data_IF_570638687413
#
_entry.id   IF_570638687413
#
_cell.length_a   1.000
_cell.length_b   1.000
_cell.length_c   1.000
_cell.angle_alpha   90.00
_cell.angle_beta   90.00
_cell.angle_gamma   90.00
#
_symmetry.space_group_name_H-M   'P 1'
#
loop_
_entity.id
_entity.type
_entity.pdbx_description
1 polymer ?
#
# COMPACT_ATOMS: atom_id res chain seq x y z
N UNK A 1 -7.77 -7.55 -30.18
CA UNK A 1 -7.25 -7.01 -28.76
C UNK A 1 -7.21 -8.68 -27.78
N UNK A 2 -5.99 -9.35 -27.93
CA UNK A 2 -6.51 -10.45 -27.20
C UNK A 2 -5.36 -10.20 -26.00
N UNK A 3 -6.08 -10.61 -24.80
CA UNK A 3 -4.96 -10.61 -23.54
C UNK A 3 -4.09 -11.35 -23.68
N UNK A 4 -2.56 -11.26 -23.43
CA UNK A 4 -1.73 -12.26 -23.36
C UNK A 4 -0.85 -12.72 -21.81
N UNK A 5 -1.52 -11.52 -21.19
CA UNK A 5 -1.52 -11.85 -19.54
C UNK A 5 -2.51 -11.42 -18.43
N UNK A 6 -2.84 -11.85 -17.65
CA UNK A 6 -3.06 -10.77 -16.67
C UNK A 6 -2.58 -10.97 -14.80
N UNK A 7 -2.60 -9.99 -14.36
CA UNK A 7 -1.95 -10.18 -13.01
C UNK A 7 -3.35 -8.72 -12.44
N UNK A 8 -2.56 -9.53 -11.04
CA UNK A 8 -3.73 -8.72 -9.60
C UNK A 8 -2.60 -8.90 -8.56
N UNK A 9 -3.15 -7.65 -7.70
CA UNK A 9 -2.68 -7.05 -6.27
C UNK A 9 -3.40 -6.35 -5.43
N UNK A 10 -3.15 -6.13 -4.43
CA UNK A 10 -4.01 -5.19 -3.63
C UNK A 10 -3.48 -4.10 -3.17
N UNK A 11 -4.17 -3.03 -2.67
CA UNK A 11 -3.31 -1.76 -2.37
C UNK A 11 -2.92 -2.04 -0.09
N UNK A 12 -2.77 -1.34 0.62
CA UNK A 12 -2.06 -1.23 1.49
C UNK A 12 -2.37 0.21 2.25
N UNK A 13 -2.36 -0.37 3.82
CA UNK A 13 -2.19 1.22 4.52
C UNK A 13 -0.90 1.04 5.30
N UNK A 14 -0.04 1.84 6.03
CA UNK A 14 1.28 1.90 6.81
C UNK A 14 0.58 1.55 8.43
N UNK A 15 1.42 1.01 9.00
CA UNK A 15 1.63 0.18 10.30
C UNK A 15 2.65 1.25 10.72
N UNK A 16 3.65 1.41 10.00
CA UNK A 16 4.58 2.33 10.43
C UNK A 16 5.49 2.36 8.81
N UNK A 17 6.26 3.80 9.24
CA UNK A 17 6.74 3.96 7.69
C UNK A 17 8.39 4.09 8.23
N UNK A 18 9.08 3.59 6.76
CA UNK A 18 10.18 3.73 7.65
C UNK A 18 11.29 4.47 7.66
N UNK A 19 10.98 5.71 6.88
CA UNK A 19 11.84 6.61 6.83
C UNK A 19 11.87 7.16 8.75
N UNK A 20 10.80 6.61 9.49
CA UNK A 20 10.72 6.91 10.84
C UNK A 20 12.30 6.41 11.53
N UNK A 21 12.15 5.28 11.24
CA UNK A 21 13.25 4.35 12.21
C UNK A 21 14.01 3.43 11.72
N UNK A 22 13.95 3.36 9.93
CA UNK A 22 14.56 2.43 9.22
C UNK A 22 13.58 1.17 9.22
N UNK A 23 12.38 0.77 10.02
CA UNK A 23 12.06 -0.33 9.68
C UNK A 23 10.33 0.11 9.34
N UNK A 24 9.99 -0.44 8.26
CA UNK A 24 8.87 -0.66 7.88
C UNK A 24 7.71 -1.42 8.32
N UNK A 25 6.23 -1.01 8.28
CA UNK A 25 5.45 -2.46 8.36
C UNK A 25 4.36 -1.55 7.28
N UNK A 26 3.36 -2.49 6.75
CA UNK A 26 1.97 -2.00 5.66
C UNK A 26 1.20 -3.41 5.49
N UNK A 27 -0.31 -2.72 5.99
CA UNK A 27 -0.63 -3.59 5.83
C UNK A 27 -1.77 -3.57 4.91
N UNK A 28 -2.19 -5.06 4.33
CA UNK A 28 -3.17 -5.36 2.75
C UNK A 28 -4.34 -4.91 3.21
N UNK A 29 -4.82 -3.99 2.17
CA UNK A 29 -6.49 -3.49 2.34
C UNK A 29 -6.90 -4.25 0.97
N UNK A 30 -7.89 -4.52 1.15
CA UNK A 30 -9.25 -4.87 -0.30
C UNK A 30 -9.19 -3.98 -1.40
N UNK A 31 -8.16 -3.78 -2.02
CA UNK A 31 -8.48 -2.36 -2.54
C UNK A 31 -7.69 -2.93 -4.22
N UNK A 32 -8.61 -3.89 -5.05
CA UNK A 32 -7.96 -4.42 -5.92
C UNK A 32 -7.34 -3.77 -7.13
N UNK A 33 -6.16 -3.93 -7.47
CA UNK A 33 -5.82 -3.61 -8.85
C UNK A 33 -5.69 -4.90 -9.86
N UNK A 34 -5.54 -4.63 -11.15
CA UNK A 34 -5.60 -5.40 -12.10
C UNK A 34 -5.12 -4.76 -13.40
N UNK A 35 -3.91 -5.57 -14.05
CA UNK A 35 -3.03 -5.34 -14.45
C UNK A 35 -2.97 -6.50 -15.97
N UNK A 36 -3.11 -5.95 -16.91
CA UNK A 36 -3.45 -6.83 -18.60
C UNK A 36 -2.56 -6.28 -19.25
N UNK A 37 -1.79 -7.41 -19.78
CA UNK A 37 -0.62 -7.09 -21.14
C UNK A 37 -1.28 -7.48 -22.04
N UNK A 38 -1.12 -6.58 -23.45
CA UNK A 38 -2.14 -7.09 -24.65
C UNK A 38 -1.49 -6.76 -25.32
N UNK A 39 -1.85 -7.41 -27.14
CA UNK A 39 -0.94 -7.34 -28.24
C UNK A 39 -0.97 -6.17 -29.04
N UNK A 40 -2.03 -5.12 -28.40
CA UNK A 40 -1.95 -3.97 -29.31
C UNK A 40 -2.49 -2.95 -27.95
N UNK A 41 -2.34 -1.53 -28.53
CA UNK A 41 -3.23 -0.27 -27.69
C UNK A 41 -4.49 -0.99 -27.33
N UNK A 42 -4.86 -0.13 -26.18
CA UNK A 42 -6.01 -0.37 -25.23
C UNK A 42 -6.32 1.30 -26.04
N UNK A 43 -7.67 1.19 -25.98
CA UNK A 43 -8.56 2.34 -26.49
C UNK A 43 -8.82 3.04 -25.21
N UNK A 44 -8.89 2.52 -24.45
CA UNK A 44 -8.58 3.10 -22.52
C UNK A 44 -7.22 4.17 -22.54
N UNK A 45 -7.65 5.01 -21.96
CA UNK A 45 -5.90 6.23 -21.45
C UNK A 45 -4.92 5.54 -20.26
N UNK A 46 -4.35 5.14 -20.09
CA UNK A 46 -3.62 4.68 -19.58
C UNK A 46 -2.67 5.21 -18.18
N UNK A 47 -3.28 5.25 -16.99
CA UNK A 47 -2.76 6.58 -16.02
C UNK A 47 -1.37 5.69 -15.51
N UNK A 48 -0.36 6.10 -15.83
CA UNK A 48 0.76 5.65 -15.41
C UNK A 48 2.04 6.73 -15.52
N UNK A 49 1.52 8.09 -14.82
CA UNK A 49 2.04 9.54 -14.69
C UNK A 49 3.49 9.36 -14.16
N UNK A 50 3.83 8.18 -13.62
CA UNK A 50 5.28 8.01 -13.25
C UNK A 50 6.11 7.08 -14.10
N UNK A 51 5.70 6.60 -14.88
CA UNK A 51 6.51 6.03 -16.03
C UNK A 51 6.39 4.26 -15.34
N UNK A 52 5.46 4.11 -14.72
CA UNK A 52 6.10 2.99 -13.82
C UNK A 52 5.98 1.85 -14.42
N UNK A 53 5.26 1.30 -15.75
CA UNK A 53 5.20 0.72 -16.37
C UNK A 53 6.36 -0.19 -16.98
N UNK A 54 7.12 1.08 -17.67
CA UNK A 54 8.33 1.00 -18.29
C UNK A 54 9.25 0.56 -17.47
N UNK A 55 9.59 1.04 -16.01
CA UNK A 55 10.79 0.87 -15.31
C UNK A 55 10.19 -0.62 -14.46
N UNK A 56 9.05 -1.18 -14.12
CA UNK A 56 8.61 -2.78 -14.41
C UNK A 56 9.92 -3.85 -15.22
N UNK A 57 9.55 -3.11 -16.84
CA UNK A 57 10.18 -4.21 -17.65
C UNK A 57 11.43 -3.94 -17.66
N UNK A 58 12.23 -2.77 -17.51
CA UNK A 58 13.41 -2.51 -17.30
C UNK A 58 14.32 -3.58 -15.81
N UNK A 59 13.38 -3.40 -15.20
CA UNK A 59 13.73 -4.44 -13.79
C UNK A 59 13.56 -5.83 -13.88
N UNK A 60 12.43 -5.73 -14.71
CA UNK A 60 12.48 -7.66 -15.53
C UNK A 60 13.68 -7.79 -15.99
N UNK A 61 13.82 -7.04 -17.15
CA UNK A 61 14.92 -7.66 -18.10
C UNK A 61 16.55 -7.61 -16.66
N UNK A 62 16.72 -6.55 -16.19
CA UNK A 62 17.81 -6.62 -14.99
C UNK A 62 17.87 -7.88 -14.09
N UNK A 63 16.42 -8.37 -13.80
CA UNK A 63 16.57 -9.82 -13.08
C UNK A 63 16.90 -10.69 -14.14
N UNK A 64 17.08 -10.39 -15.23
CA UNK A 64 17.64 -12.03 -16.36
C UNK A 64 16.26 -12.76 -16.66
N UNK A 65 15.08 -12.08 -16.97
CA UNK A 65 14.58 -12.63 -17.84
C UNK A 65 13.78 -12.08 -18.92
N UNK A 66 13.65 -12.68 -19.81
CA UNK A 66 13.17 -12.63 -21.34
C UNK A 66 11.94 -11.72 -21.42
N UNK A 67 11.31 -11.17 -22.41
CA UNK A 67 9.84 -10.62 -22.06
C UNK A 67 9.32 -11.50 -23.26
N UNK A 68 7.88 -11.62 -22.92
CA UNK A 68 6.77 -12.34 -24.07
C UNK A 68 7.17 -11.93 -25.36
N UNK A 69 7.67 -10.87 -25.68
CA UNK A 69 7.44 -10.07 -27.41
C UNK A 69 8.37 -8.86 -27.16
N UNK A 70 8.60 -8.20 -28.05
CA UNK A 70 9.45 -7.13 -28.21
C UNK A 70 8.98 -5.94 -27.76
N UNK A 71 9.43 -5.31 -26.92
CA UNK A 71 9.38 -4.07 -25.79
C UNK A 71 8.13 -3.07 -26.63
N UNK A 72 8.87 -2.65 -27.58
CA UNK A 72 8.06 -1.48 -28.47
C UNK A 72 6.73 -1.94 -28.64
N UNK A 73 5.88 -3.73 -28.81
CA UNK A 73 4.90 -4.25 -28.56
C UNK A 73 3.91 -4.47 -27.32
N UNK A 74 4.64 -4.19 -26.01
CA UNK A 74 4.08 -4.06 -25.28
C UNK A 74 2.72 -3.20 -24.99
N UNK A 75 2.02 -3.60 -24.55
CA UNK A 75 1.04 -2.21 -24.34
C UNK A 75 0.10 -3.33 -23.15
N UNK A 76 -0.17 -2.12 -22.05
CA UNK A 76 -0.83 -2.21 -20.73
C UNK A 76 -2.52 -1.82 -20.62
N UNK A 77 -3.18 -2.76 -20.03
CA UNK A 77 -4.10 -1.73 -19.51
C UNK A 77 -4.36 -2.23 -17.71
N UNK A 78 -4.74 -0.75 -17.06
CA UNK A 78 -4.89 -1.24 -15.73
C UNK A 78 -5.93 -0.85 -15.34
N UNK A 79 -6.87 -1.50 -13.98
CA UNK A 79 -8.00 -1.53 -13.55
C UNK A 79 -7.79 -1.46 -12.29
N UNK A 80 -8.04 0.17 -11.15
CA UNK A 80 -7.84 -0.29 -10.08
C UNK A 80 -8.55 0.48 -9.69
N UNK A 81 -8.79 0.09 -7.93
CA UNK A 81 -9.99 0.85 -6.81
C UNK A 81 -9.37 1.58 -5.72
N UNK A 82 -7.64 1.40 -5.97
CA UNK A 82 -6.65 1.95 -5.84
C UNK A 82 -6.75 3.55 -5.29
N UNK A 83 -6.70 4.36 -4.62
CA UNK A 83 -6.35 6.15 -5.03
C UNK A 83 -5.14 6.54 -5.18
N UNK A 84 -4.99 6.54 -6.39
CA UNK A 84 -3.35 6.97 -6.75
C UNK A 84 -3.22 7.84 -5.90
N UNK A 85 -1.16 7.81 -5.64
CA UNK A 85 -0.63 8.96 -4.86
C UNK A 85 -1.03 9.37 -3.78
N UNK A 86 -2.21 8.81 -2.74
CA UNK A 86 -2.36 8.91 -1.48
C UNK A 86 -1.95 8.29 0.02
N UNK A 87 -0.51 7.20 -0.70
CA UNK A 87 -0.57 6.64 0.87
C UNK A 87 -0.66 5.28 0.39
N UNK A 88 -2.00 4.61 -0.36
CA UNK A 88 -2.16 2.84 -0.79
C UNK A 88 -1.88 2.47 -0.99
N UNK A 89 -0.02 2.44 -1.43
CA UNK A 89 0.38 1.62 -2.37
C UNK A 89 0.27 1.48 -3.61
N UNK A 90 -0.35 1.90 -3.98
CA UNK A 90 -0.59 1.90 -5.95
C UNK A 90 0.53 1.80 -6.25
N UNK A 91 1.31 2.16 -5.72
CA UNK A 91 2.42 2.37 -7.02
C UNK A 91 3.17 0.65 -6.82
N UNK A 92 3.54 0.79 -5.35
CA UNK A 92 3.71 -1.14 -5.23
C UNK A 92 2.70 -2.20 -5.48
N UNK A 93 1.36 -1.96 -5.66
CA UNK A 93 0.16 -2.68 -6.32
C UNK A 93 0.28 -3.11 -7.62
N UNK A 94 0.56 -1.71 -8.55
CA UNK A 94 1.14 -1.38 -10.11
C UNK A 94 2.04 -2.56 -9.87
N UNK A 95 3.18 -2.87 -9.70
CA UNK A 95 4.38 -3.50 -9.58
C UNK A 95 4.04 -4.50 -9.90
N UNK A 96 3.69 -5.05 -8.74
CA UNK A 96 3.36 -6.39 -8.16
C UNK A 96 2.31 -7.13 -9.70
N UNK A 97 1.14 -6.16 -9.87
CA UNK A 97 -0.01 -6.86 -10.72
C UNK A 97 0.92 -7.02 -11.95
N UNK A 98 1.53 -6.01 -12.38
CA UNK A 98 2.36 -5.64 -14.02
C UNK A 98 3.35 -7.18 -14.28
N UNK A 99 4.14 -7.34 -13.09
CA UNK A 99 5.36 -8.46 -12.83
C UNK A 99 4.48 -9.56 -13.12
N UNK A 100 3.36 -9.70 -12.27
CA UNK A 100 2.32 -11.09 -12.43
C UNK A 100 1.66 -11.44 -13.84
N UNK A 101 1.28 -10.30 -14.58
CA UNK A 101 0.77 -10.32 -15.82
C UNK A 101 1.74 -10.42 -16.85
N UNK A 102 3.39 -10.53 -16.98
CA UNK A 102 4.13 -10.88 -17.08
C UNK A 102 4.56 -12.23 -16.84
N UNK A 103 4.75 -12.99 -16.17
CA UNK A 103 5.03 -14.29 -15.50
C UNK A 103 3.51 -14.97 -15.86
N UNK A 104 2.22 -14.50 -16.03
CA UNK A 104 1.22 -14.95 -16.80
C UNK A 104 1.50 -15.46 -18.06
N UNK A 105 1.64 -14.29 -19.00
CA UNK A 105 2.01 -14.06 -20.84
C UNK A 105 3.27 -14.89 -20.68
N UNK A 106 3.69 -15.54 -19.92
CA UNK A 106 4.85 -16.64 -19.97
C UNK A 106 4.79 -17.99 -19.84
N UNK A 107 3.56 -17.78 -19.10
CA UNK A 107 2.90 -19.38 -18.47
C UNK A 107 4.16 -19.88 -16.97
N UNK A 108 4.81 -18.79 -16.43
CA UNK A 108 5.85 -18.81 -15.54
C UNK A 108 5.60 -18.71 -13.98
N UNK A 109 6.42 -18.70 -12.67
CA UNK A 109 6.05 -18.32 -11.73
C UNK A 109 7.29 -17.98 -10.81
N UNK A 110 7.42 -16.80 -10.34
CA UNK A 110 8.49 -16.33 -9.23
C UNK A 110 8.01 -17.06 -7.70
N UNK A 111 9.10 -17.16 -7.45
CA UNK A 111 9.31 -17.01 -5.28
C UNK A 111 8.92 -15.69 -5.06
N UNK A 112 8.25 -15.80 -4.43
CA UNK A 112 7.51 -14.29 -3.47
C UNK A 112 8.61 -13.64 -3.51
N UNK A 113 9.54 -13.39 -2.77
CA UNK A 113 11.00 -12.52 -2.85
C UNK A 113 11.21 -12.42 -4.07
N UNK A 114 11.58 -13.00 -5.48
CA UNK A 114 12.30 -12.40 -7.07
C UNK A 114 10.83 -11.43 -7.12
N UNK A 115 9.46 -12.01 -6.55
CA UNK A 115 8.51 -10.62 -7.62
C UNK A 115 8.95 -9.52 -6.51
N UNK A 116 8.92 -9.64 -5.32
CA UNK A 116 9.44 -8.36 -4.37
C UNK A 116 10.44 -7.49 -4.51
N UNK A 117 11.60 -8.34 -5.12
CA UNK A 117 12.84 -7.53 -5.42
C UNK A 117 12.82 -6.49 -6.36
N UNK A 118 12.43 -7.43 -7.96
CA UNK A 118 11.86 -6.72 -8.94
C UNK A 118 10.90 -5.10 -9.09
N UNK A 119 9.89 -5.44 -7.92
CA UNK A 119 8.93 -4.00 -7.69
C UNK A 119 9.72 -3.25 -6.78
N UNK A 120 10.60 -3.99 -6.38
CA UNK A 120 11.53 -2.81 -5.64
C UNK A 120 12.49 -1.96 -6.15
N UNK A 121 12.66 -2.79 -7.39
CA UNK A 121 13.82 -2.19 -8.28
C UNK A 121 13.54 -1.04 -8.90
N UNK A 122 11.66 -1.69 -9.81
CA UNK A 122 11.29 -0.55 -10.22
C UNK A 122 10.80 0.58 -9.64
N UNK A 123 10.27 0.38 -8.41
CA UNK A 123 9.74 1.70 -7.93
C UNK A 123 11.16 2.84 -7.74
N UNK A 124 12.24 1.72 -7.48
CA UNK A 124 13.31 2.45 -7.35
C UNK A 124 13.87 3.34 -8.37
N UNK A 125 14.22 2.61 -9.73
CA UNK A 125 14.36 3.22 -11.23
C UNK A 125 13.30 4.62 -11.13
N UNK A 126 12.22 4.27 -10.87
CA UNK A 126 10.81 5.45 -10.63
C UNK A 126 11.13 6.77 -10.03
N UNK A 127 12.47 6.41 -9.36
CA UNK A 127 12.39 7.57 -8.35
C UNK A 127 10.89 7.91 -7.34
N UNK A 128 10.76 7.26 -7.20
CA UNK A 128 8.92 7.28 -6.23
C UNK A 128 8.88 7.06 -5.03
N UNK A 129 10.15 6.12 -4.63
CA UNK A 129 10.20 5.62 -3.04
C UNK A 129 11.16 6.73 -2.25
N UNK A 130 11.05 6.50 -0.85
CA UNK A 130 11.74 7.21 0.06
C UNK A 130 12.92 5.94 0.37
N UNK A 131 12.61 4.87 0.58
CA UNK A 131 12.75 4.00 1.42
C UNK A 131 12.92 2.60 0.93
N UNK A 132 12.45 2.80 -0.42
CA UNK A 132 12.69 1.52 -0.84
C UNK A 132 10.98 0.66 -1.04
N UNK A 133 9.98 1.26 -0.40
CA UNK A 133 8.41 0.67 -0.13
C UNK A 133 8.91 -1.36 -0.69
N UNK A 134 10.06 -1.57 0.60
CA UNK A 134 10.04 -3.15 0.80
C UNK A 134 8.69 -3.82 1.21
N UNK A 135 8.39 -3.46 2.50
CA UNK A 135 7.01 -3.23 3.50
C UNK A 135 5.87 -2.70 2.34
N UNK A 136 6.11 -1.71 1.64
CA UNK A 136 4.82 -1.60 0.45
C UNK A 136 4.62 -2.87 0.01
N UNK A 137 5.31 -3.50 -1.11
CA UNK A 137 5.42 -4.21 -1.88
C UNK A 137 4.89 -5.68 -1.12
N UNK A 138 5.74 -6.26 -0.19
CA UNK A 138 5.03 -7.19 0.96
C UNK A 138 3.42 -7.39 1.21
N UNK A 139 3.31 -6.72 1.43
CA UNK A 139 1.72 -6.03 2.09
C UNK A 139 0.62 -6.39 0.81
N UNK A 140 1.65 -5.76 -0.52
CA UNK A 140 0.55 -5.94 -1.69
C UNK A 140 0.49 -7.58 -2.59
N UNK A 141 1.46 -8.27 -2.05
CA UNK A 141 2.23 -9.36 -2.87
C UNK A 141 0.94 -10.43 -1.45
N UNK A 142 1.27 -10.95 -0.59
CA UNK A 142 0.87 -11.79 0.63
C UNK A 142 -0.48 -11.86 1.19
N UNK A 143 -0.89 -10.34 1.55
CA UNK A 143 -1.93 -10.26 2.51
C UNK A 143 -1.57 -10.04 4.01
N UNK A 144 -2.29 -9.62 5.16
CA UNK A 144 -1.53 -9.45 6.11
C UNK A 144 -0.73 -8.60 5.99
N UNK A 145 0.54 -8.42 7.06
CA UNK A 145 1.71 -7.30 6.90
C UNK A 145 2.98 -7.97 7.79
N UNK A 146 3.61 -7.33 7.59
CA UNK A 146 4.94 -7.85 7.58
C UNK A 146 6.09 -6.35 8.15
N UNK A 147 7.14 -7.02 9.24
CA UNK A 147 7.73 -5.99 9.96
C UNK A 147 8.91 -5.88 8.99
N UNK A 148 9.78 -4.88 8.61
CA UNK A 148 10.48 -5.08 7.44
C UNK A 148 12.03 -4.39 8.33
N UNK A 149 12.94 -4.93 7.91
CA UNK A 149 14.39 -4.18 8.04
C UNK A 149 14.51 -3.47 6.68
N UNK A 150 14.28 -2.06 6.34
CA UNK A 150 14.31 -1.49 5.35
C UNK A 150 15.68 -1.50 4.60
N UNK A 151 17.04 -1.58 5.74
CA UNK A 151 18.41 -1.76 5.68
C UNK A 151 18.78 -3.03 5.29
N UNK A 152 18.42 -3.92 5.46
CA UNK A 152 18.97 -5.40 4.87
C UNK A 152 18.93 -5.16 3.83
N UNK A 153 19.72 -5.61 2.97
CA UNK A 153 20.10 -5.78 1.47
C UNK A 153 19.39 -7.08 1.00
N UNK A 154 19.02 -8.06 1.96
CA UNK A 154 18.07 -9.45 1.76
C UNK A 154 16.88 -8.69 2.05
N UNK A 155 16.11 -9.03 1.06
CA UNK A 155 14.75 -9.35 1.31
C UNK A 155 14.12 -9.85 2.06
N UNK A 156 14.13 -11.10 2.17
CA UNK A 156 13.64 -12.24 2.95
C UNK A 156 13.95 -12.15 4.52
N UNK A 157 15.87 -12.01 4.39
CA UNK A 157 16.16 -11.79 5.71
C UNK A 157 16.19 -10.22 6.17
N UNK A 158 15.39 -9.72 5.68
CA UNK A 158 14.81 -8.27 5.98
C UNK A 158 13.20 -8.24 7.18
N UNK A 159 12.96 -9.37 6.75
CA UNK A 159 11.76 -9.58 7.46
C UNK A 159 11.72 -10.02 8.90
N UNK A 160 10.91 -9.29 9.48
CA UNK A 160 11.76 -9.92 11.20
C UNK A 160 10.08 -10.20 11.93
N UNK A 161 9.26 -9.58 11.21
CA UNK A 161 7.70 -10.36 11.95
C UNK A 161 6.58 -10.36 10.67
N UNK A 162 5.93 -11.44 11.31
CA UNK A 162 4.35 -11.26 10.09
C UNK A 162 2.95 -11.52 11.06
N UNK A 163 2.04 -11.26 10.43
CA UNK A 163 0.67 -11.34 11.22
C UNK A 163 -0.52 -11.11 9.98
N UNK A 164 -1.32 -11.99 10.41
CA UNK A 164 -2.95 -12.27 9.37
C UNK A 164 -3.05 -10.47 9.09
N UNK A 165 -3.11 -9.31 10.92
CA UNK A 165 -3.76 -8.95 10.29
C UNK A 165 -5.11 -8.58 11.75
N UNK A 166 -5.98 -7.22 11.80
CA UNK A 166 -7.13 -7.54 12.35
C UNK A 166 -8.02 -8.39 11.05
N UNK A 167 -9.05 -9.24 11.75
CA UNK A 167 -10.20 -10.38 11.22
C UNK A 167 -10.68 -9.31 10.22
N UNK A 168 -11.11 -9.71 9.04
CA UNK A 168 -11.60 -8.58 7.81
C UNK A 168 -13.43 -9.19 8.13
N UNK A 169 -13.74 -10.06 9.20
CA UNK A 169 -15.21 -10.24 9.36
C UNK A 169 -15.77 -9.62 10.63
N UNK A 170 -14.37 -9.00 11.68
CA UNK A 170 -14.76 -7.80 12.83
C UNK A 170 -14.62 -6.55 12.50
N UNK A 171 -13.61 -6.09 11.86
CA UNK A 171 -13.15 -4.91 11.55
C UNK A 171 -14.06 -3.80 10.21
N UNK A 172 -14.28 -2.80 10.07
CA UNK A 172 -14.66 -2.11 8.59
C UNK A 172 -13.32 -0.59 8.88
N UNK A 173 -13.17 -1.07 7.27
CA UNK A 173 -11.99 0.55 7.20
C UNK A 173 -12.80 1.35 6.03
N UNK A 174 -12.96 2.69 6.75
CA UNK A 174 -12.74 3.73 5.70
C UNK A 174 -11.80 4.27 5.21
N UNK A 175 -11.82 4.85 4.61
CA UNK A 175 -10.55 5.49 3.78
C UNK A 175 -11.01 7.06 3.52
N UNK A 176 -10.36 7.99 3.82
CA UNK A 176 -10.64 9.59 3.47
C UNK A 176 -10.01 9.77 3.05
N UNK A 177 -10.10 9.82 1.21
CA UNK A 177 -9.32 10.10 0.38
C UNK A 177 -9.60 11.85 -0.46
N UNK A 178 -8.36 12.52 -0.54
CA UNK A 178 -8.22 14.00 -0.05
C UNK A 178 -7.44 14.24 -2.13
N UNK A 179 -7.49 13.44 -2.11
CA UNK A 179 -6.30 14.21 -3.73
C UNK A 179 -5.04 13.61 -3.40
N UNK A 180 -3.93 13.70 -4.31
CA UNK A 180 -2.73 13.92 -4.18
C UNK A 180 -2.10 14.50 -3.17
N UNK A 181 -0.93 14.23 -2.89
CA UNK A 181 -0.13 15.38 -2.49
C UNK A 181 0.78 16.10 -3.21
N UNK A 182 0.45 17.41 -2.79
CA UNK A 182 1.32 18.35 -3.69
C UNK A 182 3.11 18.15 -3.75
N UNK A 183 3.08 18.35 -2.32
CA UNK A 183 4.76 18.40 -1.85
C UNK A 183 5.17 17.16 -1.35
N UNK A 184 6.01 15.90 -1.76
CA UNK A 184 6.94 14.94 -1.34
C UNK A 184 7.69 15.56 -0.22
N UNK A 185 7.46 14.82 1.11
CA UNK A 185 8.46 15.09 2.19
C UNK A 185 10.06 14.68 2.16
N UNK A 186 10.55 14.95 2.58
CA UNK A 186 11.95 14.20 2.36
C UNK A 186 12.12 13.31 3.51
N UNK A 187 13.34 12.74 3.79
CA UNK A 187 13.72 11.93 5.15
C UNK A 187 14.06 12.79 5.99
N UNK A 188 14.57 13.84 6.22
CA UNK A 188 14.92 15.06 6.92
C UNK A 188 13.78 15.64 8.03
N UNK A 189 12.67 15.08 6.94
CA UNK A 189 11.26 16.20 7.56
C UNK A 189 10.70 14.71 8.88
N UNK A 190 10.59 13.15 8.43
CA UNK A 190 11.06 12.41 9.60
C UNK A 190 11.60 12.40 10.70
N UNK A 191 13.18 12.97 10.85
CA UNK A 191 13.68 12.90 12.12
C UNK A 191 13.43 13.15 13.30
N UNK A 192 12.46 14.85 13.09
CA UNK A 192 11.97 15.50 14.51
C UNK A 192 10.84 14.79 14.85
N UNK A 193 10.26 13.61 14.01
CA UNK A 193 9.25 13.06 14.73
C UNK A 193 9.15 11.35 14.83
N UNK A 194 10.75 10.90 15.06
CA UNK A 194 11.17 9.66 15.51
C UNK A 194 10.74 9.05 16.38
N UNK A 195 10.41 9.73 17.48
CA UNK A 195 9.60 9.54 18.80
C UNK A 195 8.65 8.63 18.81
N UNK A 196 7.81 8.96 17.91
CA UNK A 196 6.36 8.38 17.69
C UNK A 196 6.38 7.27 16.92
N UNK A 197 7.42 7.03 15.40
CA UNK A 197 7.53 5.69 15.17
C UNK A 197 8.41 4.71 15.89
N UNK A 198 8.85 5.06 16.87
CA UNK A 198 9.79 4.55 18.00
C UNK A 198 8.32 3.66 18.94
N UNK A 199 7.52 4.44 19.16
CA UNK A 199 6.24 4.19 19.81
C UNK A 199 5.22 3.11 19.23
N UNK A 200 5.23 3.40 17.14
CA UNK A 200 4.87 2.86 16.62
C UNK A 200 5.29 0.86 16.32
N UNK A 201 6.54 1.73 16.18
CA UNK A 201 7.00 0.13 16.25
C UNK A 201 7.20 -1.27 17.45
N UNK A 202 7.16 -0.35 18.94
CA UNK A 202 7.23 -0.65 20.27
C UNK A 202 5.54 -1.48 19.60
N UNK A 203 4.69 -0.79 19.60
CA UNK A 203 3.45 -1.51 19.77
C UNK A 203 2.94 -2.31 18.53
N UNK A 204 3.80 -2.86 17.50
CA UNK A 204 3.58 -3.90 16.68
C UNK A 204 4.66 -4.97 17.31
N UNK A 205 5.58 -5.16 17.57
CA UNK A 205 6.01 -5.60 18.41
C UNK A 205 5.35 -6.48 19.61
N UNK A 206 4.56 -5.76 20.22
CA UNK A 206 3.53 -6.08 21.06
C UNK A 206 2.21 -6.66 20.52
N UNK A 207 2.33 -6.62 19.49
CA UNK A 207 1.00 -7.19 18.91
C UNK A 207 -0.10 -6.56 18.47
N UNK A 208 0.19 -4.89 18.35
CA UNK A 208 -0.92 -3.80 18.32
C UNK A 208 -1.34 -3.23 17.40
N UNK A 209 -1.52 -3.89 16.60
CA UNK A 209 -1.40 -3.29 14.75
C UNK A 209 -1.83 -1.90 14.88
N UNK A 210 -3.12 -2.07 15.21
CA UNK A 210 -4.37 -0.49 15.25
C UNK A 210 -3.94 0.57 15.96
N UNK A 211 -2.67 0.27 17.41
CA UNK A 211 -2.46 1.52 17.88
C UNK A 211 -1.16 1.81 17.06
N UNK A 212 -0.28 0.89 16.66
CA UNK A 212 0.50 1.18 15.69
C UNK A 212 0.22 2.12 14.49
N UNK A 213 -0.91 1.83 13.98
CA UNK A 213 -1.84 2.76 12.71
C UNK A 213 -1.53 4.02 13.67
N UNK A 214 -2.36 4.34 14.40
CA UNK A 214 -2.41 5.42 14.95
C UNK A 214 -1.45 6.47 15.37
N UNK A 215 -0.35 5.84 16.08
CA UNK A 215 1.06 6.21 16.73
C UNK A 215 1.85 7.04 14.88
N UNK A 216 1.94 6.34 14.26
CA UNK A 216 2.67 6.27 12.56
C UNK A 216 1.71 7.01 12.11
N UNK A 217 0.70 7.23 12.39
CA UNK A 217 -0.05 8.47 11.54
C UNK A 217 0.17 9.85 12.38
N UNK A 218 0.18 9.71 13.47
CA UNK A 218 0.93 11.05 14.52
C UNK A 218 1.87 11.83 13.75
N UNK A 219 2.85 10.82 13.47
CA UNK A 219 4.41 10.49 12.94
C UNK A 219 4.60 11.21 11.58
N UNK A 220 3.53 10.73 10.97
CA UNK A 220 3.64 10.82 9.29
C UNK A 220 3.03 12.54 9.43
N UNK A 221 1.64 13.22 9.97
CA UNK A 221 1.12 14.10 10.24
C UNK A 221 1.99 15.40 10.63
N UNK A 222 2.97 14.80 11.17
CA UNK A 222 4.45 15.74 12.00
C UNK A 222 5.26 16.14 10.92
N UNK A 223 5.83 14.85 10.31
CA UNK A 223 6.47 15.18 8.86
C UNK A 223 5.86 15.91 7.95
N UNK A 224 4.88 15.33 7.28
CA UNK A 224 4.31 15.97 6.18
C UNK A 224 3.60 17.66 6.51
N UNK A 225 3.79 17.73 8.00
CA UNK A 225 2.88 19.17 8.36
C UNK A 225 1.24 19.19 8.34
N UNK A 226 0.57 18.19 7.66
CA UNK A 226 -0.48 17.93 7.81
C UNK A 226 -1.58 18.07 8.96
N UNK A 227 -1.60 19.34 9.03
CA UNK A 227 -2.47 19.93 10.23
C UNK A 227 -4.17 19.37 9.94
N UNK A 228 -4.77 19.41 8.58
CA UNK A 228 -6.09 19.04 8.34
C UNK A 228 -5.75 17.26 8.47
N UNK A 229 -5.55 16.55 8.07
CA UNK A 229 -5.16 15.34 8.42
C UNK A 229 -5.44 14.84 9.60
N UNK A 230 -4.79 15.67 10.77
CA UNK A 230 -4.32 15.25 12.31
C UNK A 230 -6.05 15.91 12.52
N UNK A 231 -6.74 16.61 12.53
CA UNK A 231 -7.62 17.34 12.46
C UNK A 231 -8.80 16.12 12.08
N UNK A 232 -8.62 15.54 11.05
CA UNK A 232 -9.56 14.43 10.77
C UNK A 232 -9.73 13.29 11.17
N UNK A 233 -7.93 12.82 11.47
CA UNK A 233 -7.99 11.39 12.35
C UNK A 233 -8.70 11.57 13.91
N UNK A 234 -8.82 12.54 14.41
CA UNK A 234 -8.74 12.46 15.90
C UNK A 234 -10.31 12.76 16.06
N UNK A 235 -11.09 13.47 14.55
CA UNK A 235 -12.79 13.51 14.75
C UNK A 235 -13.19 11.97 14.64
N UNK A 236 -12.49 11.45 13.64
CA UNK A 236 -12.65 9.68 13.66
C UNK A 236 -12.82 9.37 14.92
N UNK A 237 -11.64 9.51 15.83
CA UNK A 237 -11.54 8.74 17.07
C UNK A 237 -12.71 9.15 18.37
N UNK A 238 -12.60 10.51 18.33
CA UNK A 238 -13.95 10.97 19.34
C UNK A 238 -15.05 10.54 18.61
N UNK A 239 -15.35 10.47 17.23
CA UNK A 239 -16.63 9.69 17.21
C UNK A 239 -16.92 8.35 17.34
N UNK A 240 -15.39 7.87 17.99
CA UNK A 240 -15.65 6.15 18.44
C UNK A 240 -14.70 5.09 17.38
N UNK A 241 -14.04 5.72 16.87
CA UNK A 241 -13.16 4.88 15.60
C UNK A 241 -12.43 3.98 16.80
N UNK A 242 -11.66 2.45 16.37
CA UNK A 242 -10.70 2.13 17.40
C UNK A 242 -9.13 2.97 16.89
N UNK A 243 -9.28 3.06 15.46
CA UNK A 243 -7.91 3.65 15.40
C UNK A 243 -8.18 4.61 13.88
N UNK A 244 -7.30 5.51 14.11
CA UNK A 244 -7.51 6.83 12.97
C UNK A 244 -6.02 6.96 12.76
N UNK A 245 -5.29 7.07 11.31
CA UNK A 245 -4.35 7.46 11.31
C UNK A 245 -3.96 8.03 9.45
N UNK A 246 -2.62 9.06 9.50
CA UNK A 246 -2.48 8.66 7.92
C UNK A 246 -1.42 7.42 7.23
N UNK A 247 -2.21 7.34 5.78
CA UNK A 247 -1.01 5.86 5.92
C UNK A 247 0.28 7.12 4.42
N UNK A 248 0.85 5.93 5.04
CA UNK A 248 2.30 6.68 3.95
C UNK A 248 2.86 8.18 4.30
N UNK A 249 3.61 8.30 3.37
CA UNK A 249 3.74 9.78 3.14
C UNK A 249 2.51 10.61 2.33
N UNK A 250 1.41 9.67 1.73
CA UNK A 250 -0.10 10.31 1.30
C UNK A 250 -0.28 11.28 1.97
N UNK A 251 -1.86 11.62 1.17
CA UNK A 251 -3.02 12.03 2.12
C UNK A 251 -4.01 11.59 2.83
N UNK A 252 -4.27 10.05 2.52
CA UNK A 252 -5.39 9.24 2.73
C UNK A 252 -5.79 8.99 4.21
N UNK A 253 -6.28 8.82 5.02
CA UNK A 253 -6.45 7.96 6.32
C UNK A 253 -7.52 7.42 6.86
N UNK A 254 -6.55 6.32 6.91
CA UNK A 254 -7.62 4.87 7.43
C UNK A 254 -7.80 4.79 8.88
N UNK A 255 -9.26 5.05 8.60
CA UNK A 255 -9.82 4.94 10.16
C UNK A 255 -10.52 3.53 10.44
N UNK A 256 -10.97 2.86 11.40
CA UNK A 256 -11.07 1.83 12.02
C UNK A 256 -11.59 1.22 12.72
N UNK A 257 -13.06 0.41 12.22
CA UNK A 257 -14.26 0.41 12.96
C UNK A 257 -14.60 -0.95 13.67
N UNK A 258 -15.32 -1.28 14.91
CA UNK A 258 -15.49 -2.38 15.08
C UNK A 258 -16.95 -3.00 14.28
N UNK A 259 -17.29 -3.71 13.03
CA UNK A 259 -18.08 -4.21 12.43
C UNK A 259 -19.43 -4.34 13.12
N UNK A 260 -19.66 -5.00 13.95
CA UNK A 260 -20.84 -4.59 14.96
C UNK A 260 -21.46 -3.15 15.49
N UNK A 261 -20.14 -1.86 15.58
CA UNK A 261 -20.51 -0.63 15.90
C UNK A 261 -21.25 0.21 14.34
N UNK A 262 -22.17 -0.23 13.58
CA UNK A 262 -22.75 0.21 12.63
C UNK A 262 -22.85 1.87 13.07
N UNK A 263 -23.72 1.71 13.88
CA UNK A 263 -23.77 3.58 14.40
C UNK A 263 -22.85 4.74 14.53
N UNK A 264 -21.87 3.58 14.55
CA UNK A 264 -19.99 4.57 14.51
C UNK A 264 -19.88 4.98 13.65
N UNK A 265 -20.29 3.79 12.49
CA UNK A 265 -19.76 3.63 11.18
C UNK A 265 -20.29 4.95 10.27
N UNK A 266 -21.89 4.82 10.15
CA UNK A 266 -22.69 5.66 9.96
C UNK A 266 -22.70 7.26 10.17
N UNK A 267 -22.52 6.96 11.92
CA UNK A 267 -21.85 8.30 12.39
C UNK A 267 -20.96 8.79 11.52
N UNK A 268 -19.77 8.76 11.31
CA UNK A 268 -18.48 9.34 11.07
C UNK A 268 -18.88 9.41 9.58
N UNK A 269 -19.16 8.30 8.63
CA UNK A 269 -19.85 8.73 7.28
C UNK A 269 -20.20 10.17 7.36
N UNK A 270 -21.39 10.17 7.69
CA UNK A 270 -22.17 11.86 8.09
C UNK A 270 -21.46 12.93 8.37
N UNK A 271 -20.87 12.70 9.44
CA UNK A 271 -19.90 13.82 9.85
C UNK A 271 -18.93 14.27 9.03
N UNK A 272 -18.36 13.18 7.90
CA UNK A 272 -17.35 13.69 6.83
C UNK A 272 -18.40 14.45 5.92
N UNK A 273 -18.97 14.06 5.53
CA UNK A 273 -20.11 14.30 4.19
C UNK A 273 -20.87 15.63 4.43
N UNK A 274 -21.15 16.02 5.64
CA UNK A 274 -21.63 17.07 6.42
C UNK A 274 -20.80 18.33 6.58
N UNK A 275 -19.20 17.76 7.78
CA UNK A 275 -18.28 18.92 7.52
C UNK A 275 -17.25 19.25 5.99
N UNK A 276 -16.93 18.38 5.35
CA UNK A 276 -16.13 18.12 4.71
C UNK A 276 -16.79 17.43 3.24
N UNK A 277 -17.89 18.36 1.86
CA UNK A 277 -18.48 17.45 1.12
C UNK A 277 -17.48 17.45 0.12
N UNK A 278 -16.04 17.75 0.04
CA UNK A 278 -15.29 17.90 -0.86
C UNK A 278 -14.42 16.25 -0.32
N UNK A 279 -14.30 15.11 0.66
CA UNK A 279 -14.02 14.14 0.91
C UNK A 279 -14.36 13.05 0.57
N UNK A 280 -13.80 12.62 -0.38
CA UNK A 280 -14.77 10.93 -0.20
C UNK A 280 -14.25 10.17 0.83
N UNK A 281 -14.87 9.27 0.73
CA UNK A 281 -15.33 8.22 1.92
C UNK A 281 -15.39 7.10 1.15
N UNK A 282 -14.37 6.21 1.73
CA UNK A 282 -14.00 4.81 0.50
C UNK A 282 -14.41 3.61 1.73
N UNK A 283 -15.31 2.72 1.69
CA UNK A 283 -15.06 1.86 2.46
C UNK A 283 -14.34 0.06 1.61
N UNK A 284 -13.59 -0.15 2.58
CA UNK A 284 -12.39 -1.61 2.27
C UNK A 284 -12.91 -1.92 3.46
N UNK A 285 -11.79 -3.12 3.86
CA UNK A 285 -11.86 -4.47 4.91
C UNK A 285 -9.83 -4.11 4.58
N UNK A 286 -9.65 -5.04 5.89
CA UNK A 286 -8.33 -6.29 5.47
C UNK A 286 -8.43 -7.15 4.70
N UNK A 287 -7.40 -7.33 4.33
CA UNK A 287 -6.82 -8.08 3.43
C UNK A 287 -5.91 -9.00 3.89
N UNK A 288 -6.66 -10.03 4.79
CA UNK A 288 -5.86 -11.42 5.38
C UNK A 288 -5.24 -12.73 4.59
N UNK A 289 -3.98 -13.49 4.79
CA UNK A 289 -3.40 -14.08 4.23
C UNK A 289 -4.39 -15.10 3.82
N UNK A 290 -4.32 -15.48 2.51
CA UNK A 290 -4.98 -16.86 2.25
C UNK A 290 -4.33 -18.25 2.81
N UNK A 291 -4.81 -18.42 3.87
CA UNK A 291 -4.43 -19.85 3.90
C UNK A 291 -5.02 -20.81 3.33
N UNK A 292 -3.56 -21.37 3.23
CA UNK A 292 -3.79 -23.12 2.62
C UNK A 292 -4.73 -23.90 3.82
N UNK A 293 -5.71 -24.55 3.19
CA UNK A 293 -6.26 -25.59 4.50
C UNK A 293 -5.41 -26.71 4.58
N UNK A 294 -4.49 -26.86 4.22
CA UNK A 294 -3.64 -28.11 4.45
C UNK A 294 -2.56 -28.23 5.23
N UNK A 295 -2.62 -27.49 6.00
CA UNK A 295 -1.91 -26.98 7.47
C UNK A 295 -2.55 -27.63 8.86
N UNK A 296 -3.87 -28.39 8.84
CA UNK A 296 -4.19 -28.54 10.09
C UNK A 296 -3.92 -30.37 10.10
#
# INVERSE_FOLDING_TARGET
MAVLGEGRAHGACSLLHAAGTGYGASMALDLPIMVRLLDRKSKLELHDEDGLLSQVVEAWKAAGYDLPMDEENLHWAVQSKIPQRQGLKSSSALCVAAIRALCDSMEMSLELHQLVAIAVDAQVRAEITLTGSIDDTWACVTGGWKLINANEPNIDQGVLLEGDGPSRDEWKVLLISRGPREVRPSLDDFLPHQQQFIQALNAIQDGNELVALTLNGRGVNGATRDHKARILANDALVNGARAAGLSGSGTAIVIVIPIQLEGVIQRIKTWYKNKHPQINVIETRFLNPERNESEE
#
